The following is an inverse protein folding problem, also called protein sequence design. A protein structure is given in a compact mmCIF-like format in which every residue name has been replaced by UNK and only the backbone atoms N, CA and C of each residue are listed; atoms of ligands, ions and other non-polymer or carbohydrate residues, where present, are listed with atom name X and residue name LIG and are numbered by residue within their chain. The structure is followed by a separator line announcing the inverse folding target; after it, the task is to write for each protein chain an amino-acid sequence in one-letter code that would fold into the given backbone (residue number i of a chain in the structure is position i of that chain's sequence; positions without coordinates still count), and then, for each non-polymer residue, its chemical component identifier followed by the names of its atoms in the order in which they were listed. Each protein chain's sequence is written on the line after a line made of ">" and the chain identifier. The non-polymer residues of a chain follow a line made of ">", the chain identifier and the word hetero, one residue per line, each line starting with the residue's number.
data_IF_503934430655
#
_entry.id   IF_503934430655
#
_cell.length_a   1.000
_cell.length_b   1.000
_cell.length_c   1.000
_cell.angle_alpha   90.00
_cell.angle_beta   90.00
_cell.angle_gamma   90.00
#
_symmetry.space_group_name_H-M   'P 1'
#
loop_
_entity.id
_entity.type
_entity.pdbx_description
1 polymer ?
#
# COMPACT_ATOMS: atom_id res chain seq x y z
N UNK A 1 10.90 -95.54 30.14
CA UNK A 1 9.53 -94.78 30.35
C UNK A 1 9.55 -93.66 30.79
N UNK A 2 10.14 -92.59 30.53
CA UNK A 2 10.06 -91.58 31.17
C UNK A 2 8.98 -90.61 31.72
N UNK A 3 8.75 -90.85 32.80
CA UNK A 3 7.34 -90.99 33.22
C UNK A 3 6.84 -89.16 33.01
N UNK A 4 6.13 -89.58 32.22
CA UNK A 4 5.07 -87.82 31.55
C UNK A 4 4.75 -87.16 33.73
N UNK A 5 5.09 -86.41 33.81
CA UNK A 5 4.70 -85.40 34.56
C UNK A 5 3.80 -84.45 34.53
N UNK A 6 2.47 -84.70 34.62
CA UNK A 6 1.43 -83.88 34.86
C UNK A 6 1.67 -82.74 35.52
N UNK A 7 2.24 -81.27 34.94
CA UNK A 7 2.24 -79.79 35.65
C UNK A 7 1.61 -80.06 36.85
N UNK A 8 2.06 -79.80 38.13
CA UNK A 8 1.39 -79.51 38.92
C UNK A 8 0.62 -78.23 39.06
N UNK A 9 -0.68 -78.43 39.62
CA UNK A 9 -2.21 -77.02 39.38
C UNK A 9 -1.26 -75.93 39.71
N UNK A 10 -0.41 -76.07 40.58
CA UNK A 10 0.98 -74.83 41.18
C UNK A 10 1.60 -74.32 40.60
N UNK A 11 2.11 -75.21 39.79
CA UNK A 11 3.27 -74.80 38.63
C UNK A 11 2.93 -74.20 37.55
N UNK A 12 1.43 -74.34 37.02
CA UNK A 12 0.72 -73.78 35.84
C UNK A 12 0.09 -72.69 36.08
N UNK A 13 -0.36 -72.20 37.75
CA UNK A 13 -0.67 -70.89 38.02
C UNK A 13 0.39 -70.17 37.90
N UNK A 14 1.58 -70.53 39.06
CA UNK A 14 2.72 -69.67 38.84
C UNK A 14 3.22 -69.12 37.13
N UNK A 15 3.30 -69.95 36.51
CA UNK A 15 3.48 -69.74 34.80
C UNK A 15 2.34 -68.47 34.91
N UNK A 16 1.42 -69.06 34.69
CA UNK A 16 0.30 -67.71 33.99
C UNK A 16 0.51 -66.39 34.68
N UNK A 17 0.81 -66.50 35.80
CA UNK A 17 1.12 -64.93 36.45
C UNK A 17 2.33 -64.42 36.23
N UNK A 18 3.68 -65.28 35.70
CA UNK A 18 4.67 -64.91 35.03
C UNK A 18 4.59 -64.31 33.80
N UNK A 19 3.79 -64.89 32.92
CA UNK A 19 3.09 -64.71 31.65
C UNK A 19 2.54 -63.47 31.81
N UNK A 20 1.81 -63.26 32.64
CA UNK A 20 1.05 -61.99 32.84
C UNK A 20 1.77 -60.57 33.40
N UNK A 21 2.18 -61.11 33.92
CA UNK A 21 3.35 -59.91 34.59
C UNK A 21 4.47 -59.56 33.51
N UNK A 22 5.28 -60.67 32.35
CA UNK A 22 5.49 -60.11 31.62
C UNK A 22 4.96 -59.12 30.50
N UNK A 23 4.02 -59.80 30.38
CA UNK A 23 2.64 -59.23 29.45
C UNK A 23 2.40 -57.52 29.68
N UNK A 24 2.07 -57.26 30.77
CA UNK A 24 2.08 -56.20 31.87
C UNK A 24 3.40 -55.11 31.81
N UNK A 25 4.55 -55.94 32.14
CA UNK A 25 6.08 -55.00 31.71
C UNK A 25 6.29 -54.96 30.50
N UNK A 26 6.03 -55.35 29.49
CA UNK A 26 6.02 -55.58 28.03
C UNK A 26 4.83 -54.28 27.56
N UNK A 27 3.85 -54.18 27.67
CA UNK A 27 2.85 -53.26 27.57
C UNK A 27 2.83 -51.77 28.38
N UNK A 28 3.61 -51.69 29.39
CA UNK A 28 4.22 -50.70 30.33
C UNK A 28 5.68 -49.74 29.03
N UNK A 29 6.42 -50.86 28.70
CA UNK A 29 7.62 -50.11 28.05
C UNK A 29 7.10 -49.77 26.85
N UNK A 30 5.63 -50.49 26.13
CA UNK A 30 5.25 -49.66 24.84
C UNK A 30 4.11 -48.40 25.03
N UNK A 31 3.36 -48.53 26.46
CA UNK A 31 2.73 -47.27 25.98
C UNK A 31 3.99 -46.18 26.56
N UNK A 32 4.91 -46.00 27.31
CA UNK A 32 6.15 -45.24 27.64
C UNK A 32 6.76 -44.61 26.31
N UNK A 33 7.07 -45.51 25.14
CA UNK A 33 7.64 -45.37 23.96
C UNK A 33 6.41 -44.72 23.26
N UNK A 34 5.37 -44.83 23.22
CA UNK A 34 4.54 -44.15 22.65
C UNK A 34 4.31 -42.90 22.97
N UNK A 35 4.44 -42.56 24.39
CA UNK A 35 4.19 -41.55 24.84
C UNK A 35 5.18 -40.76 24.25
N UNK A 36 6.71 -40.74 24.34
CA UNK A 36 7.98 -40.25 23.54
C UNK A 36 7.08 -40.26 22.25
N UNK A 37 7.03 -41.01 21.49
CA UNK A 37 7.00 -40.03 19.88
C UNK A 37 5.60 -38.94 20.13
N UNK A 38 4.60 -38.97 20.86
CA UNK A 38 3.54 -38.25 20.91
C UNK A 38 4.29 -36.83 21.56
N UNK A 39 5.10 -36.76 22.56
CA UNK A 39 5.86 -35.68 22.97
C UNK A 39 6.72 -34.95 21.73
N UNK A 40 7.32 -35.77 20.73
CA UNK A 40 7.70 -35.75 19.47
C UNK A 40 6.83 -35.01 18.36
N UNK A 41 6.12 -35.37 18.31
CA UNK A 41 4.72 -34.94 17.42
C UNK A 41 4.11 -34.28 17.76
N UNK A 42 3.94 -33.53 19.33
CA UNK A 42 3.58 -32.91 19.67
C UNK A 42 4.19 -31.46 19.27
N UNK A 43 5.48 -31.46 19.98
CA UNK A 43 6.57 -30.46 19.50
C UNK A 43 6.59 -30.07 17.88
N UNK A 44 6.43 -31.23 17.09
CA UNK A 44 6.13 -30.85 15.77
C UNK A 44 5.33 -30.00 15.08
N UNK A 45 3.81 -30.76 15.73
CA UNK A 45 2.67 -30.04 14.96
C UNK A 45 2.59 -28.78 15.81
N UNK A 46 3.42 -28.18 16.96
CA UNK A 46 3.49 -26.97 16.89
C UNK A 46 4.22 -25.80 16.39
N UNK A 47 5.66 -26.54 16.23
CA UNK A 47 6.56 -25.68 14.99
C UNK A 47 6.13 -25.95 13.42
N UNK A 48 4.95 -26.73 13.35
CA UNK A 48 4.25 -26.09 11.64
C UNK A 48 3.20 -25.28 12.23
N UNK A 49 2.50 -25.38 13.00
CA UNK A 49 1.37 -24.03 13.53
C UNK A 49 1.97 -23.22 13.59
N UNK A 50 3.55 -22.79 14.11
CA UNK A 50 4.10 -21.90 14.03
C UNK A 50 4.94 -20.69 12.52
N UNK A 51 5.19 -22.30 11.95
CA UNK A 51 5.05 -21.73 10.84
C UNK A 51 4.02 -21.30 9.73
N UNK A 52 2.76 -21.88 10.01
CA UNK A 52 1.47 -21.29 9.46
C UNK A 52 1.20 -20.05 9.79
N UNK A 53 0.95 -19.44 11.01
CA UNK A 53 1.33 -17.89 11.46
C UNK A 53 2.00 -17.43 10.94
N UNK A 54 3.01 -17.55 10.76
CA UNK A 54 4.26 -16.49 10.10
C UNK A 54 3.77 -16.62 8.63
N UNK A 55 3.54 -17.54 7.98
CA UNK A 55 3.03 -17.46 6.20
C UNK A 55 2.12 -16.66 6.45
N UNK A 56 1.16 -16.85 7.29
CA UNK A 56 -0.38 -15.91 7.01
C UNK A 56 -0.13 -14.49 7.65
N UNK A 57 0.44 -14.26 8.37
CA UNK A 57 1.37 -12.93 8.09
C UNK A 57 1.92 -12.51 7.59
N UNK A 58 2.59 -13.07 6.53
CA UNK A 58 3.61 -12.58 5.46
C UNK A 58 2.86 -12.53 4.59
N UNK A 59 1.79 -13.38 4.11
CA UNK A 59 0.96 -13.36 3.08
C UNK A 59 0.05 -12.36 3.31
N UNK A 60 -0.27 -11.89 4.26
CA UNK A 60 -1.60 -10.42 4.84
C UNK A 60 -0.55 -9.50 4.88
N UNK A 61 0.40 -9.31 4.81
CA UNK A 61 1.45 -8.10 4.61
C UNK A 61 2.02 -8.18 2.78
N UNK A 62 2.28 -8.92 2.31
CA UNK A 62 2.52 -8.77 0.68
C UNK A 62 1.32 -8.47 0.09
N UNK A 63 0.00 -8.83 0.71
CA UNK A 63 -1.74 -7.82 0.10
C UNK A 63 -1.50 -6.28 0.29
N UNK A 64 -1.11 -6.33 1.91
CA UNK A 64 -1.45 -4.52 1.97
C UNK A 64 -0.51 -3.92 1.15
N UNK A 65 0.73 -4.26 0.89
CA UNK A 65 1.96 -3.51 0.22
C UNK A 65 1.84 -3.60 -1.31
N UNK A 66 0.98 -4.56 -1.45
CA UNK A 66 0.84 -4.60 -3.66
C UNK A 66 -0.52 -3.50 -3.34
N UNK A 67 -1.58 -3.44 -2.78
CA UNK A 67 -2.82 -2.35 -2.17
C UNK A 67 -2.29 -1.38 -1.90
N UNK A 68 -0.98 -1.04 -1.22
CA UNK A 68 -0.47 0.62 -1.36
C UNK A 68 0.29 0.56 -2.85
N UNK A 69 0.68 -0.38 -3.45
CA UNK A 69 1.18 0.29 -4.92
C UNK A 69 0.59 0.85 -5.47
N UNK A 70 -0.33 -0.59 -5.84
CA UNK A 70 -1.41 0.04 -6.90
C UNK A 70 -1.97 1.72 -6.26
N UNK A 71 -2.37 2.05 -5.00
CA UNK A 71 -3.26 3.13 -4.94
C UNK A 71 -2.39 4.14 -5.31
N UNK A 72 -0.57 4.04 -5.22
CA UNK A 72 0.20 5.02 -5.58
C UNK A 72 0.33 5.26 -6.90
N UNK A 73 -0.11 3.92 -7.50
CA UNK A 73 -0.15 4.07 -9.34
C UNK A 73 -1.01 4.89 -9.72
N UNK A 74 -2.41 4.55 -8.68
CA UNK A 74 -3.25 5.47 -9.50
C UNK A 74 -3.23 6.64 -9.09
N UNK A 75 -2.72 7.52 -7.72
CA UNK A 75 -2.19 9.00 -8.00
C UNK A 75 -1.63 9.31 -8.23
N UNK A 76 -0.49 8.33 -8.94
CA UNK A 76 0.38 9.16 -10.16
C UNK A 76 -0.19 9.51 -11.05
N UNK A 77 -1.01 8.45 -11.73
CA UNK A 77 -1.76 8.91 -12.86
C UNK A 77 -2.48 9.64 -12.69
N UNK A 78 -3.20 10.01 -11.37
CA UNK A 78 -4.20 11.17 -11.05
C UNK A 78 -3.07 12.49 -11.17
N UNK A 79 -2.22 12.23 -10.66
CA UNK A 79 -1.11 13.46 -10.59
C UNK A 79 -0.60 14.20 -12.52
N UNK A 80 -0.35 12.86 -13.14
CA UNK A 80 0.15 13.29 -14.84
C UNK A 80 -1.25 13.82 -14.86
N UNK A 81 -2.63 13.31 -14.85
CA UNK A 81 -3.47 14.14 -15.76
C UNK A 81 -3.86 15.35 -15.08
N UNK A 82 -3.88 16.15 -14.11
CA UNK A 82 -4.16 16.85 -13.39
C UNK A 82 -3.18 17.62 -14.04
N UNK A 83 -1.63 17.51 -13.75
CA UNK A 83 -0.71 18.18 -14.11
C UNK A 83 -0.70 18.94 -15.82
N UNK A 84 -1.49 18.30 -16.89
CA UNK A 84 -1.68 18.09 -18.43
C UNK A 84 -2.53 18.56 -18.47
N UNK A 85 -4.01 19.18 -17.22
CA UNK A 85 -4.86 19.59 -17.26
C UNK A 85 -4.51 21.21 -17.26
N UNK A 86 -3.78 21.20 -15.71
CA UNK A 86 -3.42 22.54 -15.43
C UNK A 86 -2.29 23.25 -16.36
N UNK A 87 -1.26 22.58 -17.17
CA UNK A 87 -0.65 23.45 -17.87
C UNK A 87 -1.52 23.93 -19.59
N UNK A 88 -2.67 22.92 -19.78
CA UNK A 88 -3.52 23.65 -21.06
C UNK A 88 -4.05 24.84 -20.20
N UNK A 89 -4.41 24.98 -19.31
CA UNK A 89 -4.97 26.01 -18.67
C UNK A 89 -4.21 27.02 -18.50
N UNK A 90 -3.02 27.50 -18.04
CA UNK A 90 -1.82 27.92 -17.87
C UNK A 90 -0.94 28.24 -19.27
N UNK A 91 -1.08 27.67 -20.21
CA UNK A 91 -0.85 27.88 -21.64
C UNK A 91 -2.28 29.48 -22.25
N UNK A 92 -3.47 28.76 -22.37
CA UNK A 92 -4.03 29.71 -22.60
C UNK A 92 -4.46 30.92 -22.01
N UNK A 93 -4.34 31.24 -20.78
CA UNK A 93 -3.90 32.00 -19.86
C UNK A 93 -2.85 33.06 -20.20
N UNK A 94 -1.56 32.41 -20.24
CA UNK A 94 -0.45 33.11 -20.84
C UNK A 94 -1.26 33.66 -22.06
N UNK A 95 -1.32 33.20 -23.31
CA UNK A 95 -1.91 33.56 -24.59
C UNK A 95 -3.24 34.87 -24.18
N UNK A 96 -3.81 34.66 -23.54
CA UNK A 96 -4.67 35.43 -23.17
C UNK A 96 -4.15 36.70 -22.88
N UNK A 97 -3.44 36.78 -21.89
CA UNK A 97 -2.27 37.97 -21.12
C UNK A 97 -1.97 38.63 -22.19
N UNK A 98 -0.97 38.01 -22.93
CA UNK A 98 -0.08 38.41 -23.93
C UNK A 98 -1.29 39.26 -25.12
N UNK A 99 -2.50 38.74 -25.24
CA UNK A 99 -3.11 39.79 -26.20
C UNK A 99 -3.30 40.57 -25.39
N UNK A 100 -3.96 40.93 -24.26
CA UNK A 100 -4.12 41.91 -23.06
C UNK A 100 -3.27 42.64 -23.10
N UNK A 101 -1.67 42.34 -22.70
CA UNK A 101 -0.54 43.24 -22.57
C UNK A 101 -0.26 43.91 -24.33
N UNK A 102 -0.52 43.57 -25.15
CA UNK A 102 -0.05 44.02 -26.42
C UNK A 102 -1.36 45.28 -26.70
N UNK A 103 -2.64 44.70 -26.96
CA UNK A 103 -3.69 46.13 -26.82
C UNK A 103 -3.68 47.00 -25.96
N UNK A 104 -3.03 46.87 -24.59
CA UNK A 104 -2.89 47.99 -23.50
C UNK A 104 -1.31 48.75 -24.14
N UNK A 105 -0.34 48.21 -25.08
CA UNK A 105 0.64 48.62 -25.48
C UNK A 105 0.25 49.50 -26.91
N UNK A 106 -0.60 49.54 -27.72
CA UNK A 106 -1.37 49.78 -28.51
C UNK A 106 -2.29 51.11 -28.06
N UNK A 107 -3.22 50.67 -26.87
CA UNK A 107 -3.65 51.92 -26.33
C UNK A 107 -3.16 52.76 -25.51
N UNK A 108 -1.54 52.73 -24.96
CA UNK A 108 -0.61 53.65 -24.96
C UNK A 108 -0.14 54.35 -25.65
N UNK A 109 0.35 54.10 -26.83
CA UNK A 109 0.40 54.47 -27.94
C UNK A 109 -0.06 55.69 -28.22
N UNK A 110 -1.20 55.16 -28.45
CA UNK A 110 -2.73 55.85 -29.19
C UNK A 110 -2.88 57.15 -27.98
N UNK A 111 -2.90 56.90 -26.76
CA UNK A 111 -2.96 57.80 -26.06
C UNK A 111 -2.25 59.12 -25.83
N UNK A 112 -0.83 58.37 -25.90
CA UNK A 112 0.49 59.42 -25.98
C UNK A 112 0.18 60.29 -27.34
N UNK A 113 -0.21 60.00 -28.21
CA UNK A 113 -0.14 60.69 -29.81
C UNK A 113 -1.24 61.56 -29.41
N UNK A 114 -2.35 61.49 -29.03
CA UNK A 114 -3.82 62.10 -28.66
C UNK A 114 -3.19 63.49 -27.35
N UNK A 115 -2.72 63.07 -26.39
CA UNK A 115 -2.16 63.65 -25.63
C UNK A 115 -1.31 65.31 -26.09
N UNK A 116 -0.22 64.23 -26.70
CA UNK A 116 0.67 65.39 -27.44
C UNK A 116 0.02 66.26 -29.05
N UNK A 117 -1.20 65.54 -29.66
CA UNK A 117 -1.92 66.59 -30.22
C UNK A 117 -2.51 67.65 -29.43
N UNK A 118 -3.69 67.27 -28.21
CA UNK A 118 -4.26 68.29 -27.43
C UNK A 118 -3.53 69.25 -27.31
N UNK A 119 -2.18 69.14 -26.52
CA UNK A 119 -1.25 69.99 -25.97
C UNK A 119 -1.02 70.65 -26.67
N UNK A 120 -0.19 70.91 -28.09
CA UNK A 120 0.10 71.34 -29.43
C UNK A 120 -1.57 72.39 -29.97
N UNK A 121 -2.54 71.84 -30.04
CA UNK A 121 -3.47 72.39 -30.40
C UNK A 121 -4.04 73.15 -29.39
N UNK A 122 -3.86 72.67 -28.40
CA UNK A 122 -3.88 74.10 -26.78
C UNK A 122 -3.02 75.39 -27.37
N UNK A 123 -1.94 74.66 -26.93
CA UNK A 123 -0.75 75.95 -27.56
C UNK A 123 -1.17 76.81 -28.73
N UNK A 124 -2.03 76.19 -30.03
CA UNK A 124 -1.89 77.00 -30.56
C UNK A 124 -3.04 78.09 -30.68
N UNK A 125 -4.39 77.47 -29.92
CA UNK A 125 -5.26 78.34 -29.49
C UNK A 125 -4.91 79.40 -28.54
N UNK A 126 -4.05 79.26 -27.31
CA UNK A 126 -3.37 79.87 -26.74
C UNK A 126 -3.04 81.14 -27.84
N UNK A 127 -1.71 80.64 -28.51
CA UNK A 127 -1.71 82.14 -29.51
C UNK A 127 -2.70 82.70 -29.94
N UNK A 128 -3.20 81.64 -30.44
CA UNK A 128 -4.53 82.44 -31.71
C UNK A 128 -5.34 83.37 -30.52
N UNK A 129 -5.67 83.35 -29.18
CA UNK A 129 -6.59 84.25 -28.77
C UNK A 129 -5.66 85.41 -28.19
N UNK A 130 -4.82 85.37 -28.21
CA UNK A 130 -3.64 86.67 -28.20
C UNK A 130 -3.83 87.37 -28.90
N UNK A 131 -4.10 86.84 -29.96
CA UNK A 131 -3.84 87.56 -31.59
C UNK A 131 -5.43 87.97 -32.06
N UNK A 132 -6.15 87.11 -31.59
CA UNK A 132 -8.04 87.47 -31.62
C UNK A 132 -8.69 86.94 -30.19
N UNK A 133 -9.20 88.17 -29.72
CA UNK A 133 -9.68 87.92 -28.53
C UNK A 133 -11.42 87.18 -28.53
N UNK A 134 -11.76 86.86 -29.82
CA UNK A 134 -12.90 86.38 -29.91
C UNK A 134 -12.98 84.73 -29.78
N UNK A 135 -12.33 84.31 -29.42
CA UNK A 135 -11.88 82.83 -29.23
C UNK A 135 -12.08 82.20 -28.18
N UNK A 136 -13.08 81.47 -27.70
CA UNK A 136 -13.88 80.94 -26.71
C UNK A 136 -12.94 80.51 -25.56
N UNK A 137 -12.58 80.88 -24.03
CA UNK A 137 -12.12 80.67 -23.10
C UNK A 137 -12.13 78.90 -23.02
N UNK A 138 -13.62 78.78 -23.17
CA UNK A 138 -14.40 77.71 -23.20
C UNK A 138 -13.69 76.21 -23.78
N UNK A 139 -12.97 77.01 -25.10
CA UNK A 139 -12.47 75.48 -26.19
C UNK A 139 -11.13 75.56 -25.42
N UNK A 140 -10.34 76.05 -24.83
CA UNK A 140 -8.95 76.17 -24.28
C UNK A 140 -9.24 74.90 -23.01
N UNK A 141 -10.00 75.80 -21.72
CA UNK A 141 -10.78 74.67 -20.83
C UNK A 141 -10.74 72.76 -21.08
N UNK A 142 -11.68 73.00 -22.37
CA UNK A 142 -12.17 71.57 -22.94
C UNK A 142 -10.75 70.81 -23.40
N UNK A 143 -9.83 71.60 -23.90
CA UNK A 143 -8.56 70.89 -24.60
C UNK A 143 -7.68 70.63 -23.15
N UNK A 144 -7.83 71.73 -22.32
CA UNK A 144 -6.60 71.27 -21.14
C UNK A 144 -7.13 69.82 -20.27
N UNK A 145 -8.49 69.95 -20.43
CA UNK A 145 -9.15 69.05 -19.54
C UNK A 145 -9.32 67.46 -20.51
N UNK A 146 -9.50 67.71 -21.40
CA UNK A 146 -9.23 66.43 -22.72
C UNK A 146 -7.81 65.48 -22.27
N UNK A 147 -6.93 66.64 -22.02
CA UNK A 147 -5.50 66.38 -21.95
C UNK A 147 -5.14 65.80 -20.56
N UNK A 148 -5.93 66.23 -19.79
CA UNK A 148 -5.77 65.48 -18.64
C UNK A 148 -6.20 64.40 -18.25
N UNK A 149 -7.53 63.91 -18.98
CA UNK A 149 -8.06 62.70 -18.91
C UNK A 149 -7.72 61.75 -19.58
N UNK A 150 -6.95 62.14 -20.68
CA UNK A 150 -5.80 61.23 -21.64
C UNK A 150 -4.87 60.77 -20.61
N UNK A 151 -4.17 61.97 -19.83
CA UNK A 151 -2.88 61.36 -19.20
C UNK A 151 -3.75 60.27 -17.72
N UNK A 152 -4.83 61.00 -16.89
CA UNK A 152 -5.40 59.66 -16.03
C UNK A 152 -5.44 58.26 -17.02
N UNK A 153 -5.76 57.80 -18.08
CA UNK A 153 -6.03 56.76 -18.79
C UNK A 153 -5.22 56.11 -18.85
N UNK A 154 -3.53 57.00 -19.16
CA UNK A 154 -2.37 56.30 -19.61
C UNK A 154 -1.77 56.33 -18.54
N UNK A 155 -1.99 56.86 -17.26
CA UNK A 155 -1.94 56.32 -15.76
C UNK A 155 -2.63 54.43 -15.31
N UNK A 156 -3.70 55.03 -15.87
CA UNK A 156 -4.46 53.36 -15.59
C UNK A 156 -3.70 52.47 -16.09
N UNK A 157 -3.77 52.81 -17.70
CA UNK A 157 -3.00 51.70 -18.58
C UNK A 157 -1.79 50.87 -17.99
N UNK A 158 -0.67 52.48 -17.82
CA UNK A 158 0.27 51.77 -17.13
C UNK A 158 0.26 50.54 -16.21
N UNK A 159 -0.93 50.90 -14.71
CA UNK A 159 -0.84 50.17 -13.95
C UNK A 159 -1.45 48.52 -14.38
N UNK A 160 -2.66 48.73 -15.44
CA UNK A 160 -3.09 47.37 -15.71
C UNK A 160 -2.14 46.38 -16.44
N UNK A 161 -0.71 47.63 -17.14
CA UNK A 161 0.22 46.50 -17.79
C UNK A 161 1.02 46.01 -17.01
N UNK A 162 1.41 46.85 -15.75
CA UNK A 162 2.29 46.27 -14.50
C UNK A 162 1.88 44.77 -14.25
N UNK A 163 0.77 44.94 -13.90
CA UNK A 163 -0.31 43.96 -13.80
C UNK A 163 -0.58 42.65 -14.29
N UNK A 164 -0.24 42.72 -15.86
CA UNK A 164 -0.29 42.05 -16.59
C UNK A 164 1.17 41.15 -16.57
N UNK A 165 2.52 42.30 -16.83
CA UNK A 165 3.75 41.88 -16.50
C UNK A 165 3.95 40.58 -15.08
N UNK A 166 3.00 41.17 -14.21
CA UNK A 166 3.36 40.51 -12.54
C UNK A 166 2.63 38.85 -13.27
N UNK A 167 1.64 39.14 -14.00
CA UNK A 167 0.69 37.93 -13.68
C UNK A 167 1.31 37.05 -14.99
N UNK A 168 1.93 37.20 -15.65
CA UNK A 168 2.72 36.18 -16.70
C UNK A 168 4.20 36.11 -16.16
N UNK A 169 4.82 36.90 -14.85
CA UNK A 169 6.43 35.91 -14.37
C UNK A 169 5.35 34.90 -13.45
N UNK A 170 4.36 35.19 -12.93
CA UNK A 170 3.79 34.14 -12.36
C UNK A 170 3.45 32.77 -12.87
N UNK A 171 2.66 32.84 -14.30
CA UNK A 171 2.31 32.34 -14.77
C UNK A 171 3.78 31.07 -15.25
N UNK A 172 4.79 31.68 -15.88
CA UNK A 172 6.14 31.49 -15.76
C UNK A 172 6.76 30.55 -14.85
N UNK A 173 6.29 30.23 -13.87
CA UNK A 173 6.88 29.68 -12.37
C UNK A 173 5.87 28.54 -12.58
N UNK A 174 4.64 28.84 -12.34
CA UNK A 174 3.45 28.14 -12.22
C UNK A 174 4.06 27.02 -13.82
N UNK A 175 4.16 27.42 -14.81
CA UNK A 175 4.89 26.31 -15.84
C UNK A 175 5.99 25.46 -15.27
N UNK A 176 6.88 26.18 -14.72
CA UNK A 176 8.14 25.38 -14.90
C UNK A 176 8.12 24.22 -13.53
N UNK A 177 7.17 24.71 -12.71
CA UNK A 177 6.97 23.50 -11.24
C UNK A 177 5.25 22.46 -12.15
N UNK A 178 4.80 23.05 -12.95
CA UNK A 178 4.15 21.93 -13.94
C UNK A 178 4.96 20.90 -14.20
N UNK A 179 5.72 20.94 -15.23
CA UNK A 179 6.81 20.52 -15.53
C UNK A 179 7.33 19.64 -14.76
N UNK A 180 8.00 20.10 -13.88
CA UNK A 180 9.00 19.30 -12.90
C UNK A 180 7.75 18.40 -12.13
N UNK A 181 6.29 18.59 -11.60
CA UNK A 181 5.78 17.64 -11.19
C UNK A 181 5.09 16.71 -12.39
N UNK A 182 4.75 17.08 -13.36
CA UNK A 182 4.87 16.07 -14.69
C UNK A 182 5.79 14.78 -15.01
N UNK A 183 7.03 15.88 -15.14
CA UNK A 183 8.08 14.72 -14.78
C UNK A 183 8.45 13.53 -13.84
N UNK A 184 8.11 14.04 -12.28
CA UNK A 184 8.18 13.45 -11.61
C UNK A 184 6.92 12.28 -11.58
N UNK A 185 6.09 12.92 -11.97
CA UNK A 185 4.98 11.48 -12.04
C UNK A 185 5.02 10.65 -12.56
N UNK A 186 5.41 10.77 -14.11
CA UNK A 186 6.10 10.40 -15.27
C UNK A 186 7.16 9.12 -14.85
N UNK A 187 7.95 9.63 -13.74
CA UNK A 187 9.00 8.57 -13.18
C UNK A 187 8.18 7.74 -12.52
N UNK A 188 7.98 8.46 -11.58
CA UNK A 188 6.81 7.55 -10.60
C UNK A 188 5.71 6.23 -11.36
N UNK A 189 4.87 6.46 -12.27
CA UNK A 189 4.56 5.73 -13.25
C UNK A 189 5.34 4.70 -13.85
N UNK A 190 6.45 5.09 -14.05
CA UNK A 190 7.29 4.10 -14.73
C UNK A 190 8.07 3.74 -14.07
N UNK A 191 8.59 3.37 -12.92
CA UNK A 191 8.87 2.54 -11.81
C UNK A 191 7.85 1.73 -11.24
N UNK A 192 6.56 2.36 -11.03
CA UNK A 192 5.32 1.51 -10.67
C UNK A 192 4.80 0.40 -11.45
N UNK A 193 4.81 0.36 -13.02
CA UNK A 193 4.45 -0.58 -13.81
C UNK A 193 5.31 -1.35 -14.05
N UNK A 194 4.95 -2.70 -14.10
CA UNK A 194 5.54 -3.91 -14.57
C UNK A 194 5.85 -3.74 -16.31
N UNK A 195 6.96 -3.99 -15.93
CA UNK A 195 7.53 -3.67 -17.19
C UNK A 195 6.94 -4.56 -18.34
N UNK A 196 8.18 -4.90 -19.78
CA UNK A 196 7.53 -5.65 -20.80
C UNK A 196 7.52 -7.21 -20.05
N UNK A 197 8.13 -7.50 -19.62
CA UNK A 197 8.35 -8.56 -18.47
C UNK A 197 7.84 -8.22 -17.50
N UNK A 198 6.45 -8.93 -16.96
CA UNK A 198 5.99 -8.79 -15.64
C UNK A 198 6.77 -9.00 -14.36
N UNK A 199 8.00 -8.96 -14.58
CA UNK A 199 8.56 -8.79 -13.44
C UNK A 199 9.39 -7.36 -13.03
N UNK A 200 9.27 -6.43 -14.21
CA UNK A 200 10.71 -5.71 -13.80
C UNK A 200 10.35 -4.16 -13.33
N UNK A 201 9.09 -4.26 -12.84
CA UNK A 201 8.50 -3.15 -12.04
C UNK A 201 8.16 -3.58 -10.69
N UNK A 202 8.16 -2.38 -9.65
CA UNK A 202 7.54 -2.91 -8.75
C UNK A 202 5.88 -3.71 -7.87
N UNK A 203 5.52 -3.23 -9.16
CA UNK A 203 3.77 -3.83 -9.23
C UNK A 203 4.07 -5.57 -9.64
N UNK A 204 4.51 -5.52 -10.36
CA UNK A 204 5.13 -6.85 -10.76
C UNK A 204 5.56 -7.58 -9.80
N UNK A 205 7.07 -6.86 -9.33
CA UNK A 205 7.50 -7.74 -7.60
C UNK A 205 6.39 -7.66 -7.21
N UNK A 206 5.45 -7.01 -6.40
CA UNK A 206 4.80 -7.12 -5.13
C UNK A 206 4.06 -8.18 -5.39
N UNK A 207 3.22 -8.42 -6.75
CA UNK A 207 2.56 -9.09 -7.36
C UNK A 207 2.82 -10.61 -6.79
N UNK A 208 3.89 -11.02 -7.15
CA UNK A 208 4.85 -11.92 -7.08
C UNK A 208 5.41 -12.60 -5.91
N UNK A 209 5.32 -11.69 -4.82
CA UNK A 209 5.53 -11.75 -3.60
C UNK A 209 4.51 -12.23 -2.85
N UNK A 210 3.40 -11.75 -3.25
CA UNK A 210 2.17 -12.02 -3.06
C UNK A 210 1.42 -13.69 -3.49
N UNK A 211 1.93 -13.37 -4.36
CA UNK A 211 1.69 -14.74 -5.38
C UNK A 211 2.31 -16.04 -4.60
N UNK A 212 3.75 -15.57 -4.22
CA UNK A 212 4.53 -16.91 -3.51
C UNK A 212 4.52 -16.99 -2.12
N UNK A 213 3.95 -16.20 -1.26
CA UNK A 213 3.62 -16.02 -0.05
C UNK A 213 2.35 -16.51 0.01
N UNK A 214 0.90 -16.84 -0.62
CA UNK A 214 0.29 -17.75 -1.10
C UNK A 214 0.27 -18.73 -1.08
N UNK A 215 1.40 -19.29 -2.00
CA UNK A 215 1.74 -20.72 -2.54
C UNK A 215 2.26 -21.06 -0.85
N UNK A 216 3.31 -20.62 -0.21
CA UNK A 216 3.81 -20.75 1.07
C UNK A 216 2.84 -21.32 1.95
N UNK A 217 1.97 -20.45 2.35
CA UNK A 217 0.77 -20.73 3.17
C UNK A 217 -0.23 -21.60 3.03
N UNK A 218 -0.69 -21.93 1.71
CA UNK A 218 -1.28 -23.03 1.37
C UNK A 218 -0.06 -24.21 1.03
N UNK A 219 0.97 -24.14 1.22
CA UNK A 219 1.97 -25.42 2.04
C UNK A 219 2.18 -25.48 3.56
N UNK A 220 1.89 -24.79 4.16
CA UNK A 220 2.28 -24.31 5.42
C UNK A 220 1.04 -24.85 5.97
N UNK A 221 -0.19 -24.76 5.24
CA UNK A 221 -1.48 -25.65 5.74
C UNK A 221 -1.30 -26.84 5.77
N UNK A 222 -1.22 -27.31 4.79
CA UNK A 222 -1.35 -29.04 4.23
C UNK A 222 -0.54 -29.73 5.54
N UNK A 223 1.11 -28.73 5.39
CA UNK A 223 2.47 -29.53 6.75
C UNK A 223 1.11 -29.70 7.68
N UNK A 224 0.63 -28.23 7.93
CA UNK A 224 0.26 -28.61 9.76
C UNK A 224 -0.74 -29.19 10.12
N UNK A 225 -1.97 -29.32 9.02
CA UNK A 225 -2.79 -30.42 8.83
C UNK A 225 -2.76 -31.64 9.09
N UNK A 226 -1.16 -32.50 8.56
CA UNK A 226 -0.99 -33.43 8.41
C UNK A 226 -0.43 -33.79 9.87
N UNK A 227 0.64 -32.98 10.43
CA UNK A 227 1.43 -32.99 11.30
C UNK A 227 0.03 -33.39 12.89
N UNK A 228 -1.10 -32.60 12.74
CA UNK A 228 -1.77 -32.64 13.78
C UNK A 228 -2.88 -34.11 13.57
N UNK A 229 -2.93 -34.30 12.20
CA UNK A 229 -3.39 -35.84 11.71
C UNK A 229 -3.05 -37.00 12.48
N UNK A 230 -1.58 -36.84 12.00
CA UNK A 230 -0.31 -38.13 12.76
C UNK A 230 -0.60 -37.80 13.99
N UNK A 231 -0.30 -36.54 15.08
CA UNK A 231 -0.58 -36.62 16.32
C UNK A 231 -1.94 -36.91 16.91
N UNK A 232 -2.87 -37.34 16.43
CA UNK A 232 -4.06 -37.12 16.64
C UNK A 232 -4.09 -38.48 16.85
N UNK A 233 -3.71 -39.27 15.80
CA UNK A 233 -3.71 -40.74 15.81
C UNK A 233 -2.50 -41.57 16.51
N UNK A 234 -1.60 -40.86 16.84
CA UNK A 234 -0.35 -41.14 18.03
C UNK A 234 -1.06 -41.44 18.83
N UNK A 235 -2.24 -40.14 19.64
CA UNK A 235 -3.13 -40.10 20.41
C UNK A 235 -4.20 -41.48 21.09
N UNK A 236 -4.84 -41.81 19.92
CA UNK A 236 -5.81 -42.94 20.00
C UNK A 236 -5.23 -44.21 19.85
N UNK A 237 -4.09 -44.16 19.54
CA UNK A 237 -3.12 -45.06 19.67
C UNK A 237 -2.61 -45.83 21.04
N UNK A 238 -1.91 -44.45 21.47
CA UNK A 238 -1.62 -44.49 23.38
C UNK A 238 -2.81 -44.54 24.05
N UNK A 239 -4.17 -44.25 23.65
CA UNK A 239 -5.41 -44.52 24.48
C UNK A 239 -5.79 -46.39 24.78
N UNK A 240 -5.72 -46.14 23.07
CA UNK A 240 -5.87 -48.10 22.78
C UNK A 240 -4.67 -48.96 23.97
N UNK A 241 -3.40 -48.47 23.93
CA UNK A 241 -2.75 -49.21 24.70
C UNK A 241 -2.70 -49.24 26.48
N UNK A 242 -3.13 -47.66 26.55
CA UNK A 242 -3.47 -47.49 28.17
C UNK A 242 -4.44 -48.35 28.03
N UNK A 243 -5.94 -49.11 27.89
CA UNK A 243 -7.05 -49.44 28.10
C UNK A 243 -6.26 -50.75 28.35
N UNK A 244 -5.46 -51.55 26.74
CA UNK A 244 -4.82 -52.97 27.33
C UNK A 244 -4.22 -53.36 28.46
N UNK A 245 -3.73 -52.38 28.95
CA UNK A 245 -2.26 -52.51 29.84
C UNK A 245 -3.47 -52.29 31.05
N UNK A 246 -4.03 -51.67 31.58
CA UNK A 246 -5.20 -51.70 32.36
C UNK A 246 -6.24 -52.93 32.65
N UNK A 247 -6.57 -53.25 30.99
CA UNK A 247 -7.04 -54.58 31.17
C UNK A 247 -6.45 -55.95 31.94
N UNK A 248 -4.98 -55.68 31.37
CA UNK A 248 -3.96 -56.73 31.85
C UNK A 248 -3.57 -56.83 33.35
N UNK A 249 -3.21 -55.77 33.55
CA UNK A 249 -3.68 -55.34 35.01
C UNK A 249 -4.46 -55.99 35.87
N UNK A 250 -5.40 -55.40 35.96
CA UNK A 250 -6.82 -56.29 36.50
C UNK A 250 -6.97 -57.55 36.63
N UNK A 251 -6.88 -58.55 34.97
CA UNK A 251 -6.40 -59.78 35.08
C UNK A 251 -5.30 -60.79 35.96
N UNK A 252 -4.25 -59.46 35.88
CA UNK A 252 -3.29 -59.96 36.88
C UNK A 252 -3.35 -60.07 38.38
N UNK A 253 -3.78 -59.32 38.47
CA UNK A 253 -4.76 -58.43 40.27
C UNK A 253 -5.96 -59.74 40.49
N UNK A 254 -6.81 -60.46 39.51
CA UNK A 254 -7.42 -61.30 39.41
C UNK A 254 -7.13 -62.68 39.64
N UNK A 255 -5.92 -62.80 39.30
CA UNK A 255 -5.30 -64.57 39.36
C UNK A 255 -4.11 -64.72 40.68
N UNK A 256 -3.98 -63.12 41.05
CA UNK A 256 -3.21 -63.10 42.24
C UNK A 256 -4.08 -63.52 43.26
N UNK A 257 -5.24 -62.79 43.37
CA UNK A 257 -5.98 -62.79 44.30
C UNK A 257 -6.90 -64.27 44.17
N UNK A 258 -6.95 -65.06 43.11
CA UNK A 258 -7.70 -66.00 43.46
C UNK A 258 -6.44 -67.37 43.98
N UNK A 259 -5.08 -66.84 43.96
CA UNK A 259 -3.95 -67.65 44.46
C UNK A 259 -3.91 -67.56 45.80
N UNK A 260 -3.56 -66.16 46.12
CA UNK A 260 -3.57 -65.87 47.71
C UNK A 260 -5.27 -66.91 48.42
N UNK A 261 -6.58 -66.88 47.88
CA UNK A 261 -7.09 -67.58 48.46
C UNK A 261 -7.44 -69.05 48.42
N UNK A 262 -6.48 -69.92 47.63
CA UNK A 262 -5.77 -71.06 47.56
C UNK A 262 -5.41 -71.62 48.75
N UNK A 263 -4.33 -70.48 48.69
CA UNK A 263 -3.25 -71.13 49.64
C UNK A 263 -3.58 -71.04 51.22
#
# INVERSE_FOLDING_TARGET
>A
MTPFMIPDIAQLKQAEINALTDAVARLQREVVTRQTVIDNLSARAQHFQDRLTEADTARATALATLNQAQSAQSAANGLAGACLESHHQVTAVDESLTNVADAEADLLRQLTFVINLLEKAGQLANKQKASNPLIPDTLIDQLSRAAGDCANVVALALVAQDSCLTASAGLSVTRGTLDLARSQADHLRHDLQPGKHHEAGVLGHLERLYQRSADHYNAALAVSTNATAQLDHANAALATAKARLASLQAGLAAVMAVDAKAA
#
